data_IF_820178184505
#
_entry.id   IF_820178184505
#
_cell.length_a   1.000
_cell.length_b   1.000
_cell.length_c   1.000
_cell.angle_alpha   90.00
_cell.angle_beta   90.00
_cell.angle_gamma   90.00
#
_symmetry.space_group_name_H-M   'P 1'
#
loop_
_entity.id
_entity.type
_entity.pdbx_description
1 polymer ?
#
# COMPACT_ATOMS: atom_id res chain seq x y z
N UNK A 1 -15.62 -5.23 12.78
CA UNK A 1 -17.13 -5.72 12.79
C UNK A 1 -17.27 -5.01 11.12
N UNK A 2 -16.57 -4.14 10.85
CA UNK A 2 -17.61 -3.60 9.80
C UNK A 2 -16.95 -4.35 8.25
N UNK A 3 -15.49 -5.81 7.93
CA UNK A 3 -15.66 -6.34 7.24
C UNK A 3 -16.29 -7.35 7.20
N UNK A 4 -16.35 -7.65 8.19
CA UNK A 4 -17.81 -8.91 7.99
C UNK A 4 -19.48 -8.74 7.98
N UNK A 5 -19.41 -7.50 7.83
CA UNK A 5 -20.64 -7.07 7.32
C UNK A 5 -20.86 -6.83 5.54
N UNK A 6 -19.77 -6.02 5.64
CA UNK A 6 -19.60 -5.56 4.06
C UNK A 6 -19.26 -6.70 3.30
N UNK A 7 -18.34 -7.97 3.26
CA UNK A 7 -18.66 -8.59 2.41
C UNK A 7 -16.89 -8.43 1.80
N UNK A 8 -16.37 -7.51 1.93
CA UNK A 8 -15.51 -7.31 1.36
C UNK A 8 -13.41 -7.07 2.22
N UNK A 9 -13.01 -7.04 1.54
CA UNK A 9 -11.85 -6.35 2.01
C UNK A 9 -11.70 -4.55 2.54
N UNK A 10 -11.67 -4.50 3.81
CA UNK A 10 -11.00 -3.52 4.28
C UNK A 10 -10.08 -2.40 4.85
N UNK A 11 -9.65 -1.71 4.10
CA UNK A 11 -8.17 -0.90 4.75
C UNK A 11 -8.38 0.47 5.22
N UNK A 12 -8.14 0.44 6.55
CA UNK A 12 -8.66 1.17 7.34
C UNK A 12 -7.23 2.32 7.38
N UNK A 13 -6.89 3.62 6.96
CA UNK A 13 -5.87 3.79 6.57
C UNK A 13 -5.89 4.94 8.05
N UNK A 14 -4.39 4.78 7.98
CA UNK A 14 -3.87 5.46 9.45
C UNK A 14 -2.41 5.17 9.40
N UNK A 15 -1.17 5.88 10.46
CA UNK A 15 -0.44 6.33 10.88
C UNK A 15 0.17 4.22 10.43
N UNK A 16 -0.63 3.29 10.98
CA UNK A 16 -0.40 1.70 10.95
C UNK A 16 -1.70 1.68 9.84
N UNK A 17 -1.55 1.23 8.81
CA UNK A 17 -3.07 1.27 8.21
C UNK A 17 -3.64 -0.38 8.50
N UNK A 18 -4.71 -0.65 9.12
CA UNK A 18 -5.29 -1.77 9.35
C UNK A 18 -5.79 -2.75 8.03
N UNK A 19 -5.62 -3.54 7.57
CA UNK A 19 -6.39 -4.13 6.86
C UNK A 19 -7.31 -5.62 7.12
N UNK A 20 -8.68 -5.86 7.01
CA UNK A 20 -9.49 -6.59 7.43
C UNK A 20 -10.12 -7.46 6.43
N UNK A 21 -9.44 -8.81 6.07
CA UNK A 21 -9.87 -9.64 4.91
C UNK A 21 -11.15 -10.50 5.57
N UNK A 22 -11.85 -11.42 4.87
CA UNK A 22 -12.83 -12.17 5.01
C UNK A 22 -12.45 -12.99 6.50
N UNK A 23 -11.25 -13.18 6.22
CA UNK A 23 -10.48 -14.62 7.21
C UNK A 23 -9.46 -14.03 7.87
N UNK A 24 -9.28 -12.93 7.83
CA UNK A 24 -7.31 -12.26 7.97
C UNK A 24 -7.81 -10.48 8.94
N UNK A 25 -7.14 -10.82 9.61
CA UNK A 25 -6.82 -9.29 9.96
C UNK A 25 -5.19 -8.71 9.76
N UNK A 26 -4.92 -7.72 9.25
CA UNK A 26 -3.11 -7.78 9.11
C UNK A 26 -2.97 -5.70 9.31
N UNK A 27 -1.87 -5.39 9.46
CA UNK A 27 -1.28 -4.34 10.38
C UNK A 27 0.32 -4.17 9.28
N UNK A 28 -0.14 -2.87 8.55
CA UNK A 28 0.98 -2.54 7.96
C UNK A 28 1.70 -1.70 9.22
N UNK A 29 3.32 -2.43 9.02
CA UNK A 29 4.13 -1.47 9.97
C UNK A 29 4.63 -0.36 9.66
N UNK A 30 4.97 0.16 8.65
CA UNK A 30 5.39 1.32 7.39
C UNK A 30 4.46 2.26 7.75
N UNK A 31 5.45 3.82 7.87
CA UNK A 31 4.29 4.64 7.23
C UNK A 31 4.79 5.83 7.56
N UNK A 32 5.17 7.23 7.39
CA UNK A 32 5.96 8.55 7.64
C UNK A 32 4.87 9.73 8.25
N UNK A 33 5.59 10.60 8.53
CA UNK A 33 4.51 11.91 8.65
C UNK A 33 4.94 12.49 7.22
N UNK A 34 5.24 12.42 6.44
CA UNK A 34 6.22 12.70 5.42
C UNK A 34 4.86 12.64 4.18
N UNK A 35 3.89 11.47 4.16
CA UNK A 35 2.95 11.08 3.69
C UNK A 35 2.05 12.01 4.04
N UNK A 36 1.87 13.05 5.15
CA UNK A 36 0.66 13.80 5.59
C UNK A 36 0.20 14.98 4.53
N UNK A 37 0.24 14.38 3.27
CA UNK A 37 0.19 15.97 2.33
C UNK A 37 -1.59 15.32 1.11
N UNK A 38 -2.22 16.16 0.34
CA UNK A 38 -2.69 15.82 -0.40
C UNK A 38 -2.72 14.60 -1.64
N UNK A 39 -3.72 13.93 -1.90
CA UNK A 39 -3.49 12.79 -3.17
C UNK A 39 -2.24 11.61 -2.58
N UNK A 40 -2.03 11.34 -1.54
CA UNK A 40 -1.55 10.47 -0.87
C UNK A 40 -3.07 9.32 -1.07
N UNK A 41 -4.19 9.33 -0.42
CA UNK A 41 -4.78 8.30 -0.80
C UNK A 41 -5.62 7.95 -1.92
N UNK A 42 -5.34 8.68 -2.43
CA UNK A 42 -6.02 8.79 -4.33
C UNK A 42 -4.61 7.51 -4.99
N UNK A 43 -3.00 7.62 -4.71
CA UNK A 43 -2.05 7.28 -4.92
C UNK A 43 -2.23 5.83 -4.98
N UNK A 44 -2.40 5.64 -3.28
CA UNK A 44 -2.79 4.76 -2.32
C UNK A 44 -4.16 3.15 -3.70
N UNK A 45 -4.87 4.34 -3.34
CA UNK A 45 -6.07 4.03 -4.11
C UNK A 45 -5.93 2.78 -5.22
N UNK A 46 -5.33 4.15 -6.42
CA UNK A 46 -4.90 3.61 -7.80
C UNK A 46 -3.88 2.39 -7.24
N UNK A 47 -3.01 2.24 -6.52
CA UNK A 47 -2.33 1.06 -6.10
C UNK A 47 -2.96 0.23 -5.96
N UNK A 48 -3.54 -0.15 -4.94
CA UNK A 48 -4.54 -1.30 -4.61
C UNK A 48 -5.52 -1.84 -5.89
N UNK A 49 -6.31 -1.16 -6.78
CA UNK A 49 -6.56 -1.31 -8.28
C UNK A 49 -5.69 -1.83 -8.56
N UNK A 50 -4.64 -1.12 -9.44
CA UNK A 50 -3.61 -2.08 -10.16
C UNK A 50 -2.98 -3.25 -9.85
N UNK A 51 -3.16 -3.68 -8.14
CA UNK A 51 -2.29 -4.69 -7.97
C UNK A 51 -2.94 -5.75 -8.17
N UNK A 52 -4.52 -5.36 -7.42
CA UNK A 52 -5.74 -6.61 -7.52
C UNK A 52 -6.20 -6.82 -8.79
N UNK A 53 -6.06 -6.25 -9.90
CA UNK A 53 -6.35 -6.39 -11.48
C UNK A 53 -4.95 -7.21 -11.87
N UNK A 54 -4.00 -7.45 -11.30
CA UNK A 54 -2.23 -7.91 -11.43
C UNK A 54 -2.42 -9.77 -10.72
N UNK A 55 -2.63 -9.55 -9.46
CA UNK A 55 -2.75 -10.77 -8.55
C UNK A 55 -3.76 -11.52 -8.30
N UNK A 56 -3.34 -12.55 -8.24
CA UNK A 56 -4.58 -13.61 -8.32
C UNK A 56 -5.09 -13.71 -6.84
N UNK A 57 -4.72 -13.66 -5.67
CA UNK A 57 -4.78 -13.21 -4.20
C UNK A 57 -5.32 -11.99 -4.24
N UNK A 58 -6.70 -11.44 -4.03
CA UNK A 58 -6.80 -10.41 -3.93
C UNK A 58 -6.32 -9.65 -2.28
N UNK A 59 -6.30 -10.64 -1.12
CA UNK A 59 -5.79 -10.28 0.14
C UNK A 59 -4.84 -9.72 0.09
N UNK A 60 -3.94 -10.75 -0.51
CA UNK A 60 -2.34 -10.44 -0.42
C UNK A 60 -1.99 -9.45 -1.84
N UNK A 61 -2.69 -9.23 -2.72
CA UNK A 61 -2.55 -7.81 -3.67
C UNK A 61 -2.63 -6.75 -2.72
N UNK A 62 -3.89 -6.62 -2.03
CA UNK A 62 -4.01 -5.62 -1.15
C UNK A 62 -3.09 -5.47 -0.23
N UNK A 63 -2.88 -6.15 0.60
CA UNK A 63 -1.33 -5.93 1.16
C UNK A 63 0.01 -5.50 0.94
N UNK A 64 0.33 -6.54 -0.43
CA UNK A 64 1.15 -6.05 -0.98
C UNK A 64 1.38 -4.20 -1.63
N UNK A 65 -0.17 -4.24 -1.84
CA UNK A 65 0.08 -2.10 -2.49
C UNK A 65 -0.13 -1.69 -1.69
N UNK A 66 -0.65 -2.15 -0.05
CA UNK A 66 -0.55 -1.15 1.03
C UNK A 66 0.81 -0.63 1.76
N UNK A 67 1.39 -1.67 1.59
CA UNK A 67 3.29 -2.20 2.00
C UNK A 67 4.10 -1.78 1.09
N UNK A 68 3.63 -1.32 -0.16
CA UNK A 68 4.70 -0.78 -0.87
C UNK A 68 4.56 0.61 -1.03
N UNK A 69 3.34 0.96 -1.02
CA UNK A 69 3.44 2.84 -0.92
C UNK A 69 4.17 3.26 0.18
N UNK A 70 4.14 2.66 1.58
CA UNK A 70 4.51 3.28 2.73
C UNK A 70 5.87 2.85 2.81
N UNK A 71 6.11 1.62 1.79
CA UNK A 71 7.79 1.42 2.10
C UNK A 71 8.95 2.51 1.23
N UNK A 72 7.65 2.83 -0.11
CA UNK A 72 8.63 3.47 -1.30
C UNK A 72 8.70 5.10 -0.08
N UNK A 73 7.27 5.38 0.35
CA UNK A 73 7.43 6.85 1.15
C UNK A 73 8.60 6.71 2.13
N UNK A 74 9.19 5.64 2.86
CA UNK A 74 9.74 5.67 4.12
C UNK A 74 11.26 6.22 3.25
N UNK A 75 11.22 5.03 2.49
CA UNK A 75 12.63 5.50 1.46
C UNK A 75 12.87 6.87 0.98
N UNK A 76 12.07 7.61 0.32
CA UNK A 76 12.16 8.94 -0.24
C UNK A 76 12.13 9.43 0.74
N UNK A 77 11.47 9.75 2.32
CA UNK A 77 11.53 10.40 3.35
C UNK A 77 12.94 10.79 4.21
N UNK A 78 13.97 9.51 3.85
CA UNK A 78 15.41 9.94 4.24
C UNK A 78 15.63 11.33 3.91
N UNK A 79 15.56 12.04 2.49
CA UNK A 79 15.91 13.00 1.68
C UNK A 79 15.03 13.88 1.76
N UNK A 80 13.95 13.80 2.31
CA UNK A 80 13.07 15.02 2.14
C UNK A 80 11.64 15.16 3.22
N UNK A 81 11.18 16.54 3.24
CA UNK A 81 9.88 16.56 4.31
C UNK A 81 9.45 16.06 4.02
N UNK A 82 8.53 16.21 2.95
CA UNK A 82 7.22 15.86 2.48
C UNK A 82 7.26 15.35 1.08
N UNK A 83 6.68 13.44 1.17
CA UNK A 83 6.44 12.88 -0.27
C UNK A 83 5.56 13.15 -0.89
N UNK A 84 5.56 14.04 -2.13
CA UNK A 84 4.47 13.90 -3.23
C UNK A 84 4.00 12.61 -3.98
N UNK A 85 2.94 12.20 -4.05
CA UNK A 85 2.14 11.06 -4.26
C UNK A 85 2.43 10.73 -5.46
N UNK A 86 3.07 11.52 -6.34
CA UNK A 86 3.50 11.12 -7.88
C UNK A 86 4.76 10.39 -8.03
N UNK A 87 5.34 10.68 -6.90
CA UNK A 87 6.72 9.99 -6.82
C UNK A 87 6.97 9.01 -6.16
N UNK A 88 6.18 8.37 -5.45
CA UNK A 88 5.66 7.07 -5.05
C UNK A 88 5.17 6.10 -6.46
N UNK A 89 4.02 6.52 -7.07
CA UNK A 89 3.68 6.16 -8.46
C UNK A 89 5.45 5.89 -9.27
N UNK A 90 5.66 7.06 -9.51
CA UNK A 90 6.94 7.12 -10.10
C UNK A 90 8.38 5.66 -9.87
N UNK A 91 8.56 5.80 -8.91
CA UNK A 91 9.54 4.64 -7.84
C UNK A 91 8.58 3.47 -7.82
N UNK A 92 7.74 2.84 -8.51
CA UNK A 92 6.50 1.86 -8.17
C UNK A 92 7.17 0.69 -9.28
N UNK A 93 7.40 0.81 -10.14
CA UNK A 93 8.57 -0.03 -10.95
C UNK A 93 9.61 -0.69 -11.01
N UNK A 94 10.16 0.61 -10.19
CA UNK A 94 11.91 0.14 -9.69
C UNK A 94 11.62 -0.87 -8.30
N UNK A 95 10.43 -0.80 -7.70
CA UNK A 95 10.28 -1.25 -6.23
C UNK A 95 9.62 -2.48 -6.73
N UNK A 96 8.81 -2.72 -7.16
CA UNK A 96 8.46 -4.08 -7.87
C UNK A 96 9.66 -5.01 -8.51
N UNK A 97 10.49 -4.31 -9.17
CA UNK A 97 11.89 -4.88 -9.86
C UNK A 97 12.37 -5.80 -8.72
N UNK A 98 12.76 -5.35 -8.00
CA UNK A 98 13.70 -5.22 -6.79
C UNK A 98 12.65 -6.65 -6.00
N UNK A 99 11.61 -6.28 -5.35
CA UNK A 99 11.17 -7.90 -4.94
C UNK A 99 9.99 -8.51 -5.85
N UNK A 100 10.53 -8.85 -6.97
CA UNK A 100 9.95 -9.21 -8.10
C UNK A 100 10.45 -10.87 -7.32
N UNK A 101 9.79 -11.80 -7.00
CA UNK A 101 10.09 -13.29 -6.58
C UNK A 101 10.63 -13.72 -8.34
N UNK A 102 11.90 -13.53 -8.31
CA UNK A 102 12.65 -14.77 -9.39
C UNK A 102 12.25 -16.22 -9.33
N UNK A 103 11.48 -17.15 -9.85
CA UNK A 103 11.11 -17.84 -9.57
C UNK A 103 12.63 -18.50 -10.63
N UNK A 104 13.71 -19.54 -9.96
CA UNK A 104 14.99 -19.92 -10.68
C UNK A 104 14.56 -21.23 -10.36
#
# INVERSE_FOLDING_TARGET
QAAATIGGIVVVKSHRTQIYTPTNAYENPLGTPAQATGGMGDTLAGMIGGFVAQFADSSAAVCAAVYSHSAIAELLAQQQYVVLPSQIITELPHFMKVHEHKDV
#
